data_IF_471619738142
#
_entry.id   IF_471619738142
#
_cell.length_a   1.000
_cell.length_b   1.000
_cell.length_c   1.000
_cell.angle_alpha   90.00
_cell.angle_beta   90.00
_cell.angle_gamma   90.00
#
_symmetry.space_group_name_H-M   'P 1'
#
loop_
_entity.id
_entity.type
_entity.pdbx_description
1 polymer ?
#
# COMPACT_ATOMS: atom_id res chain seq x y z
N UNK A 1 -20.23 -5.70 -29.61
CA UNK A 1 -20.62 -4.49 -29.06
C UNK A 1 -20.48 -5.10 -27.42
N UNK A 2 -19.81 -4.50 -26.49
CA UNK A 2 -20.09 -4.94 -24.80
C UNK A 2 -20.29 -3.56 -24.24
N UNK A 3 -21.53 -3.82 -24.31
CA UNK A 3 -22.77 -3.46 -23.11
C UNK A 3 -21.87 -3.11 -21.96
N UNK A 4 -21.85 -1.67 -21.46
CA UNK A 4 -21.46 -1.51 -19.67
C UNK A 4 -22.86 -2.31 -19.87
N UNK A 5 -22.46 -3.26 -18.15
CA UNK A 5 -23.65 -3.97 -17.48
C UNK A 5 -23.83 -2.83 -16.75
N UNK A 6 -25.00 -2.72 -15.17
CA UNK A 6 -26.01 -1.96 -14.79
C UNK A 6 -24.72 -1.82 -13.54
N UNK A 7 -23.93 -2.63 -13.03
CA UNK A 7 -23.45 -2.49 -12.13
C UNK A 7 -22.09 -1.54 -12.75
N UNK A 8 -21.08 -1.68 -13.76
CA UNK A 8 -20.25 -1.11 -14.30
C UNK A 8 -20.98 0.66 -14.33
N UNK A 9 -22.29 0.90 -15.25
CA UNK A 9 -23.22 2.16 -15.04
C UNK A 9 -22.73 2.68 -13.61
N UNK A 10 -23.29 1.89 -12.54
CA UNK A 10 -23.39 2.79 -10.94
C UNK A 10 -21.99 2.82 -10.84
N UNK A 11 -21.15 2.56 -10.89
CA UNK A 11 -19.72 2.24 -10.08
C UNK A 11 -19.31 3.56 -11.35
N UNK A 12 -19.06 3.40 -12.52
CA UNK A 12 -18.60 4.81 -13.15
C UNK A 12 -19.19 5.82 -12.46
N UNK A 13 -20.86 6.09 -12.23
CA UNK A 13 -21.30 7.31 -11.97
C UNK A 13 -20.46 7.72 -10.73
N UNK A 14 -20.28 6.75 -9.62
CA UNK A 14 -19.76 7.11 -8.54
C UNK A 14 -18.38 7.41 -8.76
N UNK A 15 -17.26 7.24 -9.92
CA UNK A 15 -15.99 7.22 -9.93
C UNK A 15 -16.27 8.72 -10.67
N UNK A 16 -16.67 8.67 -11.50
CA UNK A 16 -17.08 10.33 -11.95
C UNK A 16 -17.31 11.19 -10.94
N UNK A 17 -18.32 11.19 -9.77
CA UNK A 17 -18.68 12.00 -7.85
C UNK A 17 -17.25 12.26 -7.56
N UNK A 18 -16.63 11.11 -7.65
CA UNK A 18 -15.18 11.24 -6.67
C UNK A 18 -14.24 12.08 -7.48
N UNK A 19 -14.27 11.85 -8.05
CA UNK A 19 -13.20 12.86 -9.26
C UNK A 19 -13.78 14.25 -9.45
N UNK A 20 -14.81 14.72 -9.62
CA UNK A 20 -15.40 15.94 -9.30
C UNK A 20 -15.14 16.75 -7.83
N UNK A 21 -15.42 15.58 -7.23
CA UNK A 21 -14.93 16.32 -5.60
C UNK A 21 -14.06 16.03 -5.38
N UNK A 22 -12.59 15.25 -5.82
CA UNK A 22 -11.34 15.83 -6.00
C UNK A 22 -10.61 16.71 -6.42
N UNK A 23 -10.91 16.96 -7.83
CA UNK A 23 -10.93 17.74 -8.27
C UNK A 23 -11.53 19.31 -8.38
N UNK A 24 -12.49 19.43 -7.44
CA UNK A 24 -13.20 20.64 -6.94
C UNK A 24 -14.05 21.40 -8.02
N UNK A 25 -14.44 19.80 -8.85
CA UNK A 25 -14.98 20.33 -10.18
C UNK A 25 -16.32 20.44 -10.32
N UNK A 26 -17.55 21.44 -10.63
CA UNK A 26 -18.99 21.64 -10.87
C UNK A 26 -19.31 20.95 -11.99
N UNK A 27 -20.29 20.83 -12.34
CA UNK A 27 -20.85 20.28 -13.48
C UNK A 27 -21.14 20.52 -14.08
N UNK A 28 -21.17 22.16 -14.68
CA UNK A 28 -21.02 23.19 -15.33
C UNK A 28 -19.48 23.75 -15.72
N UNK A 29 -18.47 23.27 -14.32
CA UNK A 29 -17.03 24.05 -14.70
C UNK A 29 -16.51 22.34 -15.45
N UNK A 30 -17.38 21.22 -15.51
CA UNK A 30 -16.78 20.39 -16.37
C UNK A 30 -17.09 20.50 -17.73
N UNK A 31 -18.43 20.60 -18.11
CA UNK A 31 -18.61 21.31 -19.35
C UNK A 31 -17.77 22.62 -20.07
N UNK A 32 -17.31 23.44 -19.54
CA UNK A 32 -16.85 24.48 -19.77
C UNK A 32 -15.30 23.80 -20.24
N UNK A 33 -14.72 23.16 -19.12
CA UNK A 33 -13.37 22.04 -19.52
C UNK A 33 -13.24 21.13 -20.57
N UNK A 34 -14.67 20.54 -21.45
CA UNK A 34 -15.24 19.56 -22.26
C UNK A 34 -14.89 20.33 -23.58
N UNK A 35 -15.29 21.55 -23.47
CA UNK A 35 -15.65 22.58 -24.57
C UNK A 35 -14.67 22.98 -25.05
N UNK A 36 -13.51 23.29 -23.96
CA UNK A 36 -12.15 23.91 -24.29
C UNK A 36 -11.44 22.75 -25.04
N UNK A 37 -11.20 21.48 -23.91
CA UNK A 37 -10.32 20.23 -24.96
C UNK A 37 -11.07 19.50 -25.79
N UNK A 38 -12.33 19.77 -25.97
CA UNK A 38 -12.55 18.73 -27.22
C UNK A 38 -14.00 19.12 -27.48
N UNK A 39 -13.72 20.52 -28.55
CA UNK A 39 -14.83 21.25 -29.33
C UNK A 39 -16.26 20.37 -29.89
N UNK A 40 -17.16 19.81 -29.83
CA UNK A 40 -18.47 21.06 -29.22
C UNK A 40 -18.26 21.23 -27.59
N UNK A 41 -17.72 20.21 -27.25
CA UNK A 41 -17.52 19.59 -26.01
C UNK A 41 -18.93 18.76 -25.43
N UNK A 42 -19.05 18.18 -23.84
CA UNK A 42 -20.62 17.92 -23.91
C UNK A 42 -21.46 18.65 -23.41
N UNK A 43 -22.68 18.40 -23.21
CA UNK A 43 -23.85 19.46 -23.04
C UNK A 43 -23.60 18.98 -21.53
N UNK A 44 -24.21 20.46 -20.37
CA UNK A 44 -24.79 20.18 -19.07
C UNK A 44 -26.24 19.04 -19.14
N UNK A 45 -26.48 18.51 -19.99
CA UNK A 45 -27.67 17.58 -19.99
C UNK A 45 -27.03 15.97 -19.91
N UNK A 46 -26.26 15.95 -20.55
CA UNK A 46 -25.00 14.71 -20.61
C UNK A 46 -23.87 14.69 -19.66
N UNK A 47 -23.80 15.40 -19.26
CA UNK A 47 -22.91 15.10 -18.13
C UNK A 47 -23.04 14.89 -16.70
N UNK A 48 -24.90 15.38 -16.52
CA UNK A 48 -25.63 15.33 -15.73
C UNK A 48 -26.74 13.55 -15.61
N UNK A 49 -26.65 13.71 -16.50
CA UNK A 49 -26.56 11.81 -17.25
C UNK A 49 -25.51 10.72 -16.53
N UNK A 50 -24.99 11.40 -17.31
CA UNK A 50 -23.32 10.41 -17.10
C UNK A 50 -23.03 10.41 -15.49
N UNK A 51 -23.27 11.57 -14.92
CA UNK A 51 -23.03 11.56 -12.97
C UNK A 51 -24.05 10.62 -12.80
N UNK A 52 -25.45 10.14 -13.26
CA UNK A 52 -26.41 9.35 -12.89
C UNK A 52 -26.18 7.70 -13.28
N UNK A 53 -25.03 7.19 -14.26
CA UNK A 53 -25.10 6.03 -14.43
C UNK A 53 -25.87 6.08 -16.06
N UNK A 54 -26.07 6.95 -16.82
CA UNK A 54 -26.44 7.10 -18.32
C UNK A 54 -25.20 7.52 -19.26
N UNK A 55 -24.84 6.76 -19.91
CA UNK A 55 -24.33 7.32 -20.36
C UNK A 55 -23.76 6.17 -21.74
N UNK A 56 -22.86 7.04 -23.20
CA UNK A 56 -22.00 6.03 -24.33
C UNK A 56 -21.05 5.85 -23.91
N UNK A 57 -20.31 4.93 -24.04
CA UNK A 57 -18.76 4.97 -24.31
C UNK A 57 -18.15 5.90 -25.10
N UNK A 58 -18.84 6.81 -26.04
CA UNK A 58 -18.02 7.84 -26.61
C UNK A 58 -18.01 9.02 -25.30
N UNK A 59 -18.90 9.07 -24.72
CA UNK A 59 -19.40 10.18 -23.75
C UNK A 59 -18.49 9.75 -22.54
N UNK A 60 -17.56 8.66 -22.02
CA UNK A 60 -17.00 8.10 -20.95
C UNK A 60 -15.65 8.73 -21.78
N UNK A 61 -14.85 8.39 -22.91
CA UNK A 61 -13.78 8.60 -23.55
C UNK A 61 -13.35 9.90 -23.33
N UNK A 62 -14.49 10.75 -23.62
CA UNK A 62 -14.55 12.86 -23.65
C UNK A 62 -13.91 12.64 -22.18
N UNK A 63 -14.82 12.31 -21.39
CA UNK A 63 -14.93 12.42 -19.79
C UNK A 63 -13.85 12.34 -19.03
N UNK A 64 -12.89 11.07 -19.78
CA UNK A 64 -11.56 10.62 -19.02
C UNK A 64 -10.78 11.56 -19.86
N UNK A 65 -10.91 11.52 -21.09
CA UNK A 65 -9.68 12.54 -21.76
C UNK A 65 -9.54 13.65 -21.18
N UNK A 66 -11.14 14.22 -20.77
CA UNK A 66 -10.76 15.83 -19.83
C UNK A 66 -10.36 16.08 -19.05
N UNK A 67 -10.61 14.99 -17.70
CA UNK A 67 -10.54 14.93 -17.08
C UNK A 67 -9.19 14.69 -16.45
N UNK A 68 -8.20 13.37 -17.52
CA UNK A 68 -7.12 12.73 -17.42
C UNK A 68 -6.70 11.62 -16.41
N UNK A 69 -8.53 10.85 -16.21
CA UNK A 69 -8.53 10.15 -15.31
C UNK A 69 -9.07 8.73 -16.07
N UNK A 70 -8.99 7.16 -15.61
CA UNK A 70 -9.58 6.33 -16.27
C UNK A 70 -11.01 5.83 -15.40
N UNK A 71 -12.01 6.44 -15.44
CA UNK A 71 -13.30 6.06 -15.19
C UNK A 71 -13.49 4.64 -14.81
N UNK A 72 -13.14 4.03 -16.15
CA UNK A 72 -13.36 2.13 -16.61
C UNK A 72 -12.39 1.39 -15.37
N UNK A 73 -11.24 1.87 -15.56
CA UNK A 73 -10.12 1.13 -15.09
C UNK A 73 -10.27 1.40 -12.87
N UNK A 74 -11.18 2.37 -12.36
CA UNK A 74 -11.43 2.22 -11.26
C UNK A 74 -12.25 1.35 -10.94
N UNK A 75 -13.21 0.89 -12.02
CA UNK A 75 -13.78 -0.21 -11.87
C UNK A 75 -13.65 -1.62 -11.78
N UNK A 76 -13.08 -2.34 -12.50
CA UNK A 76 -11.97 -2.97 -12.76
C UNK A 76 -11.12 -3.39 -11.97
N UNK A 77 -10.60 -2.40 -11.05
CA UNK A 77 -9.91 -1.99 -10.29
C UNK A 77 -10.39 -2.81 -8.65
N UNK A 78 -11.85 -2.40 -8.62
CA UNK A 78 -12.63 -2.55 -7.92
C UNK A 78 -12.81 -3.93 -7.62
N UNK A 79 -13.09 -4.19 -9.05
CA UNK A 79 -13.17 -5.85 -9.16
C UNK A 79 -12.24 -6.91 -9.03
N UNK A 80 -11.28 -6.44 -9.02
CA UNK A 80 -10.04 -7.27 -9.33
C UNK A 80 -9.75 -8.37 -7.63
N UNK A 81 -9.09 -9.46 -8.01
CA UNK A 81 -9.21 -10.48 -7.54
C UNK A 81 -7.89 -11.16 -7.42
N UNK A 82 -7.20 -10.98 -6.85
CA UNK A 82 -5.33 -11.70 -6.58
C UNK A 82 -5.37 -13.25 -6.59
N UNK A 83 -4.37 -13.50 -7.39
CA UNK A 83 -4.12 -14.93 -7.21
C UNK A 83 -4.72 -15.73 -6.09
N UNK A 84 -4.92 -16.40 -6.25
CA UNK A 84 -4.63 -17.62 -4.84
C UNK A 84 -3.29 -17.60 -3.91
N UNK A 85 -2.27 -17.85 -4.76
CA UNK A 85 -0.90 -17.69 -4.12
C UNK A 85 -0.38 -16.43 -3.19
N UNK A 86 -1.46 -15.22 -3.82
CA UNK A 86 -1.20 -13.96 -2.48
C UNK A 86 -2.43 -14.13 -2.27
N UNK A 87 -3.22 -14.98 -1.75
CA UNK A 87 -4.46 -15.05 -0.77
C UNK A 87 -5.81 -14.87 -1.36
N UNK A 88 -5.24 -14.60 -2.88
CA UNK A 88 -7.20 -14.51 -3.17
C UNK A 88 -8.01 -13.29 -2.89
N UNK A 89 -7.46 -11.88 -2.38
CA UNK A 89 -8.13 -10.99 -1.91
C UNK A 89 -8.42 -10.51 -2.73
N UNK A 90 -9.50 -9.75 -2.68
CA UNK A 90 -10.40 -8.60 -3.64
C UNK A 90 -9.14 -7.21 -3.02
N UNK A 91 -9.47 -6.66 -4.70
CA UNK A 91 -8.69 -5.14 -3.77
C UNK A 91 -9.35 -4.29 -2.99
N UNK A 92 -10.96 -4.37 -3.01
CA UNK A 92 -11.87 -3.58 -2.32
C UNK A 92 -11.63 -4.07 -0.72
N UNK A 93 -11.27 -4.83 -0.23
CA UNK A 93 -10.91 -5.38 0.88
C UNK A 93 -9.78 -5.24 1.66
N UNK A 94 -8.86 -4.81 0.61
CA UNK A 94 -7.26 -4.56 0.60
C UNK A 94 -6.35 -3.11 0.45
N UNK A 95 -7.59 -2.11 0.15
CA UNK A 95 -7.47 -1.18 -0.70
C UNK A 95 -6.93 0.14 0.48
N UNK A 96 -7.01 -0.26 1.70
CA UNK A 96 -6.54 0.20 3.03
C UNK A 96 -5.15 0.40 3.13
N UNK A 97 -5.01 -0.83 2.46
CA UNK A 97 -3.22 -1.07 2.60
C UNK A 97 -2.18 -0.24 1.58
N UNK A 98 -2.76 0.53 0.69
CA UNK A 98 -1.96 1.02 -0.54
C UNK A 98 -1.81 2.56 0.43
N UNK A 99 -0.48 2.85 0.03
CA UNK A 99 -0.08 4.46 0.52
C UNK A 99 1.81 3.82 0.79
N UNK A 100 1.90 5.40 1.49
CA UNK A 100 3.20 5.22 2.38
C UNK A 100 3.35 4.84 3.97
N UNK A 101 4.40 4.17 4.42
CA UNK A 101 4.97 3.64 5.85
C UNK A 101 6.16 4.48 6.23
N UNK A 102 6.53 4.05 7.53
CA UNK A 102 8.16 4.46 8.08
C UNK A 102 7.87 2.81 8.25
N UNK A 103 8.82 2.00 8.31
CA UNK A 103 9.43 0.89 8.96
C UNK A 103 10.14 1.02 9.84
N UNK A 104 9.96 0.58 10.55
CA UNK A 104 10.97 0.68 12.37
C UNK A 104 11.71 -0.44 12.32
N UNK A 105 12.97 -1.23 12.79
CA UNK A 105 13.31 -1.87 13.07
C UNK A 105 14.56 -1.49 14.13
N UNK A 106 14.66 -3.02 14.68
CA UNK A 106 16.08 -3.37 15.28
C UNK A 106 16.98 -3.77 14.23
N UNK A 107 18.73 -3.19 14.57
CA UNK A 107 19.75 -3.62 13.56
C UNK A 107 19.86 -5.06 14.01
N UNK A 108 20.39 -5.85 12.83
CA UNK A 108 20.90 -7.39 13.35
C UNK A 108 22.30 -7.25 13.96
N UNK A 109 23.07 -6.23 13.89
CA UNK A 109 24.40 -6.47 14.46
C UNK A 109 24.39 -5.51 15.42
N UNK A 110 24.09 -4.73 15.80
CA UNK A 110 23.58 -3.69 16.84
C UNK A 110 22.42 -3.41 17.66
N UNK A 111 22.42 -4.47 18.81
CA UNK A 111 20.90 -4.21 19.52
C UNK A 111 20.38 -2.70 20.03
N UNK A 112 21.30 -1.85 20.16
CA UNK A 112 21.20 -0.40 20.92
C UNK A 112 20.45 0.31 19.44
N UNK A 113 20.55 -0.21 17.87
CA UNK A 113 20.39 0.64 16.74
C UNK A 113 19.33 0.56 16.28
N UNK A 114 18.26 1.66 16.13
CA UNK A 114 17.19 1.16 15.71
C UNK A 114 17.42 1.98 13.91
N UNK A 115 16.72 1.55 12.82
CA UNK A 115 17.00 1.91 11.58
C UNK A 115 15.08 1.64 11.23
N UNK A 116 15.24 2.84 10.42
CA UNK A 116 13.59 3.78 10.12
C UNK A 116 13.86 4.26 8.61
N UNK A 117 13.13 3.89 8.10
CA UNK A 117 12.98 3.88 6.64
C UNK A 117 11.61 3.98 5.52
N UNK A 118 11.44 4.85 4.60
CA UNK A 118 10.72 4.32 4.00
C UNK A 118 9.74 3.10 3.27
N UNK A 119 8.58 2.94 3.57
CA UNK A 119 8.47 1.89 3.02
C UNK A 119 7.17 2.10 1.44
N UNK A 120 6.56 2.16 1.03
CA UNK A 120 5.50 2.20 0.05
C UNK A 120 4.55 1.03 -0.29
N UNK A 121 3.24 0.55 0.07
CA UNK A 121 2.75 -0.50 -0.89
C UNK A 121 1.46 0.10 -1.58
N UNK A 122 1.87 -0.41 -3.03
CA UNK A 122 1.12 -0.23 -4.13
C UNK A 122 -0.27 -1.11 -4.84
N UNK A 123 -0.66 -1.39 -5.70
CA UNK A 123 -1.69 -2.18 -6.60
C UNK A 123 -1.17 -2.24 -8.06
N UNK A 124 -0.09 -3.41 -8.00
CA UNK A 124 0.37 -4.32 -9.12
C UNK A 124 -0.80 -4.55 -9.86
N UNK A 125 -1.23 -3.82 -10.92
CA UNK A 125 -2.40 -3.91 -12.04
C UNK A 125 -1.83 -5.48 -13.10
N UNK A 126 -0.77 -5.78 -13.25
CA UNK A 126 -0.51 -7.26 -13.86
C UNK A 126 -0.80 -8.11 -13.05
N UNK A 127 -0.27 -7.98 -11.89
CA UNK A 127 -0.24 -9.21 -10.96
C UNK A 127 -1.71 -9.52 -10.20
N UNK A 128 -2.03 -8.37 -10.45
CA UNK A 128 -3.51 -8.41 -9.47
C UNK A 128 -3.17 -8.41 -7.97
N UNK A 129 -2.09 -7.72 -7.46
CA UNK A 129 -2.18 -7.92 -5.87
C UNK A 129 -1.45 -6.96 -5.55
N UNK A 130 -1.34 -6.37 -4.62
CA UNK A 130 -0.45 -5.86 -3.57
C UNK A 130 0.56 -5.89 -4.10
N UNK A 131 2.05 -4.89 -4.20
CA UNK A 131 3.10 -4.90 -4.20
C UNK A 131 3.85 -3.94 -3.02
N UNK A 132 4.84 -3.88 -2.35
CA UNK A 132 5.82 -3.20 -1.91
C UNK A 132 6.98 -2.89 -2.31
N UNK A 133 7.63 -1.77 -2.09
CA UNK A 133 8.96 -1.16 -2.15
C UNK A 133 9.33 -0.71 -0.77
N UNK A 134 10.81 -1.17 -0.37
CA UNK A 134 11.43 -0.03 0.65
C UNK A 134 12.10 0.69 0.28
N UNK A 135 12.44 2.08 0.24
CA UNK A 135 13.47 2.93 0.07
C UNK A 135 14.32 3.13 0.58
N UNK A 136 15.49 2.73 0.80
CA UNK A 136 16.44 2.58 1.69
C UNK A 136 17.08 3.91 1.87
N UNK A 137 17.03 4.88 2.57
CA UNK A 137 17.59 6.07 2.17
C UNK A 137 19.46 5.90 2.77
N UNK A 138 19.70 5.01 3.68
CA UNK A 138 21.43 4.95 3.87
C UNK A 138 22.16 4.80 2.70
N UNK A 139 22.03 5.60 1.65
CA UNK A 139 23.31 5.48 0.80
C UNK A 139 23.61 4.17 0.11
N UNK A 140 23.03 2.84 0.00
CA UNK A 140 23.23 2.21 -0.89
C UNK A 140 21.71 1.32 -1.96
N UNK A 141 22.14 0.63 -2.87
CA UNK A 141 21.24 0.32 -3.84
C UNK A 141 20.52 -0.74 -3.47
N UNK A 142 19.85 -0.68 -2.14
CA UNK A 142 19.17 -2.25 -1.21
C UNK A 142 18.23 -1.79 -1.44
N UNK A 143 17.02 -1.28 -2.31
CA UNK A 143 16.36 -1.08 -2.26
C UNK A 143 15.08 -2.83 -2.77
N UNK A 144 14.10 -2.58 -1.44
CA UNK A 144 13.54 -4.30 -1.64
C UNK A 144 12.17 -4.29 -2.15
N UNK A 145 12.11 -4.64 -3.20
CA UNK A 145 10.83 -4.96 -3.80
C UNK A 145 9.94 -6.30 -3.24
N UNK A 146 9.02 -6.11 -3.70
CA UNK A 146 7.99 -8.09 -3.08
C UNK A 146 6.73 -7.47 -3.11
N UNK A 147 5.82 -8.70 -2.46
CA UNK A 147 4.14 -8.58 -2.62
C UNK A 147 3.91 -8.98 -1.66
N UNK A 148 2.82 -8.45 -1.01
CA UNK A 148 2.15 -8.87 -0.08
C UNK A 148 1.19 -9.95 -0.36
N UNK A 149 1.12 -11.21 0.96
CA UNK A 149 0.47 -12.27 0.32
C UNK A 149 -0.53 -12.35 2.19
N UNK A 150 -1.85 -12.52 1.69
CA UNK A 150 -2.99 -11.80 2.90
C UNK A 150 -3.46 -13.53 2.90
N UNK A 151 -2.96 -14.60 3.64
CA UNK A 151 -3.86 -16.22 3.75
C UNK A 151 -5.41 -15.85 4.51
N UNK A 152 -5.85 -15.88 3.57
CA UNK A 152 -7.80 -16.23 4.06
C UNK A 152 -7.53 -16.77 5.62
N UNK A 153 -8.65 -15.79 6.59
CA UNK A 153 -8.84 -16.04 8.13
C UNK A 153 -7.35 -15.90 8.53
N UNK A 154 -6.31 -15.54 8.43
CA UNK A 154 -5.19 -15.54 8.73
C UNK A 154 -5.66 -14.23 9.73
N UNK A 155 -4.65 -14.21 10.91
CA UNK A 155 -5.07 -12.61 11.68
C UNK A 155 -3.47 -11.42 11.11
N UNK A 156 -2.73 -12.27 10.25
CA UNK A 156 -1.66 -11.69 10.09
C UNK A 156 -1.36 -11.98 7.97
N UNK A 157 -0.27 -10.82 7.83
CA UNK A 157 0.11 -10.52 6.56
C UNK A 157 1.41 -10.93 6.33
N UNK A 158 1.77 -10.96 5.20
CA UNK A 158 3.35 -11.19 4.50
C UNK A 158 3.52 -10.13 3.49
N UNK A 159 4.95 -9.86 3.85
CA UNK A 159 5.51 -9.37 2.52
C UNK A 159 6.76 -10.07 2.07
N UNK A 160 6.61 -10.72 1.24
CA UNK A 160 7.63 -11.74 0.44
C UNK A 160 8.31 -10.88 -0.64
N UNK A 161 9.85 -10.59 -0.63
CA UNK A 161 11.05 -10.34 -1.42
C UNK A 161 11.82 -11.56 -1.96
N UNK A 162 11.37 -11.71 -2.76
CA UNK A 162 12.10 -12.49 -3.84
C UNK A 162 13.12 -12.32 -5.06
N UNK A 163 14.42 -12.19 -5.05
CA UNK A 163 15.55 -11.52 -5.72
C UNK A 163 16.65 -12.15 -6.23
N UNK A 164 16.81 -13.08 -6.98
CA UNK A 164 18.15 -13.19 -7.78
C UNK A 164 18.41 -15.00 -6.65
N UNK A 165 17.58 -15.46 -5.74
CA UNK A 165 17.35 -16.54 -4.94
C UNK A 165 17.73 -16.03 -3.56
N UNK A 166 17.99 -14.65 -3.12
CA UNK A 166 17.51 -14.18 -1.80
C UNK A 166 16.36 -14.28 -1.58
N UNK A 167 16.02 -14.73 -0.41
CA UNK A 167 14.10 -14.08 0.34
C UNK A 167 14.00 -13.29 1.28
N UNK A 168 13.34 -12.65 1.68
CA UNK A 168 13.31 -12.04 2.98
C UNK A 168 11.58 -11.95 3.10
N UNK A 169 10.87 -12.50 4.32
CA UNK A 169 10.19 -12.70 4.70
C UNK A 169 9.54 -11.58 6.03
N UNK A 170 8.48 -10.63 5.67
CA UNK A 170 8.16 -9.90 7.12
C UNK A 170 6.70 -10.69 7.28
N UNK A 171 6.26 -11.16 8.47
CA UNK A 171 5.15 -11.11 8.64
C UNK A 171 4.60 -10.47 9.86
N UNK A 172 3.27 -9.45 9.61
CA UNK A 172 2.83 -8.60 10.51
C UNK A 172 1.59 -8.64 10.75
N UNK A 173 0.66 -8.37 11.91
CA UNK A 173 -0.35 -8.08 12.33
C UNK A 173 -1.37 -7.17 10.91
N UNK A 174 -2.68 -7.86 11.04
CA UNK A 174 -2.72 -6.59 10.14
C UNK A 174 -2.85 -5.35 10.78
N UNK A 175 -3.79 -4.13 9.58
CA UNK A 175 -3.49 -3.17 10.23
C UNK A 175 -4.59 -2.73 11.48
N UNK A 176 -3.72 -2.12 12.39
CA UNK A 176 -4.69 -1.80 13.44
C UNK A 176 -5.47 -0.42 13.75
N UNK A 177 -5.82 -0.42 14.53
CA UNK A 177 -7.00 1.02 14.82
C UNK A 177 -5.72 2.27 14.52
N UNK A 178 -4.39 2.20 15.55
CA UNK A 178 -3.46 3.25 15.28
C UNK A 178 -2.11 3.20 13.72
N UNK A 179 -2.62 2.02 13.08
CA UNK A 179 -2.33 2.56 11.76
C UNK A 179 -1.02 1.65 11.89
N UNK A 180 -0.88 0.72 12.83
CA UNK A 180 0.34 0.92 12.93
C UNK A 180 0.15 -1.12 12.48
N UNK A 181 0.83 -2.06 12.19
CA UNK A 181 1.64 -3.18 12.12
C UNK A 181 2.26 -3.90 12.64
N UNK A 182 2.29 -4.66 13.45
CA UNK A 182 3.61 -5.09 14.41
C UNK A 182 4.21 -6.97 13.89
N UNK A 183 5.24 -7.38 14.19
CA UNK A 183 5.36 -8.74 13.93
C UNK A 183 7.49 -8.71 13.94
N UNK A 184 7.00 -9.38 13.01
CA UNK A 184 9.00 -9.60 12.69
C UNK A 184 8.89 -10.19 11.10
N UNK A 185 10.43 -9.55 11.05
CA UNK A 185 11.63 -9.61 9.76
C UNK A 185 12.41 -11.19 9.88
N UNK A 186 12.47 -12.02 9.07
CA UNK A 186 13.53 -13.29 8.86
C UNK A 186 14.12 -12.70 7.29
N UNK A 187 15.53 -13.06 7.72
CA UNK A 187 16.37 -12.33 6.49
C UNK A 187 17.47 -13.35 6.95
N UNK A 188 18.82 -13.24 5.46
CA UNK A 188 19.74 -13.26 5.96
C UNK A 188 20.42 -11.71 5.63
N UNK A 189 21.42 -11.77 7.17
CA UNK A 189 22.66 -10.61 7.35
C UNK A 189 23.96 -11.40 7.19
N UNK A 190 24.42 -10.45 6.23
CA UNK A 190 25.82 -10.66 5.85
C UNK A 190 26.83 -9.56 7.14
N UNK A 191 27.06 -10.02 8.75
CA UNK A 191 28.29 -9.42 9.27
C UNK A 191 29.34 -9.08 8.60
N UNK A 192 29.79 -9.73 8.19
CA UNK A 192 31.74 -10.01 7.73
C UNK A 192 31.90 -9.83 6.30
N UNK A 193 31.23 -9.44 5.01
CA UNK A 193 31.26 -9.61 3.79
C UNK A 193 31.32 -11.43 3.20
N UNK A 194 31.25 -12.07 4.03
CA UNK A 194 31.92 -13.69 3.04
C UNK A 194 31.20 -14.51 3.75
N UNK A 195 29.99 -14.47 5.01
CA UNK A 195 28.99 -15.58 5.50
C UNK A 195 27.95 -14.83 5.93
N UNK A 196 27.20 -15.16 5.36
CA UNK A 196 25.52 -14.75 5.45
C UNK A 196 25.17 -16.12 6.73
N UNK A 197 24.36 -15.31 7.63
CA UNK A 197 23.93 -16.07 8.49
C UNK A 197 22.10 -15.50 8.90
N UNK A 198 21.23 -16.63 8.92
CA UNK A 198 20.15 -16.28 9.41
C UNK A 198 19.89 -15.43 10.23
N UNK A 199 18.94 -14.40 10.20
CA UNK A 199 18.89 -13.34 10.92
C UNK A 199 17.25 -13.05 10.81
N UNK A 200 16.48 -12.83 12.04
CA UNK A 200 15.39 -12.75 12.79
C UNK A 200 15.15 -10.88 13.55
N UNK A 201 14.38 -10.29 13.67
CA UNK A 201 14.28 -8.87 14.24
C UNK A 201 12.73 -8.19 14.46
N UNK A 202 12.17 -7.64 15.40
CA UNK A 202 10.90 -6.87 15.45
C UNK A 202 11.48 -5.91 14.71
N UNK A 203 9.88 -5.78 13.97
CA UNK A 203 9.63 -4.74 12.93
C UNK A 203 7.87 -4.04 13.07
N UNK A 204 8.14 -2.67 12.84
CA UNK A 204 7.17 -2.47 12.97
C UNK A 204 6.76 -1.59 11.79
N UNK A 205 5.40 -1.26 11.68
CA UNK A 205 4.97 -0.56 10.43
C UNK A 205 3.66 0.16 10.55
N UNK A 206 4.36 1.21 10.10
CA UNK A 206 3.23 2.43 10.82
C UNK A 206 3.32 3.76 9.53
N UNK A 207 1.38 3.11 9.09
CA UNK A 207 1.22 4.38 7.59
C UNK A 207 1.47 5.79 8.03
N UNK A 208 2.07 6.62 7.29
CA UNK A 208 2.15 8.00 7.02
C UNK A 208 0.61 8.33 6.26
N UNK A 209 -0.40 9.12 7.30
CA UNK A 209 -0.79 9.97 6.82
C UNK A 209 -0.45 11.36 6.93
N UNK A 210 -1.24 12.36 6.11
CA UNK A 210 -0.90 13.40 5.66
C UNK A 210 -0.26 14.70 6.67
N UNK A 211 -0.84 14.65 7.55
CA UNK A 211 -0.80 15.09 9.08
C UNK A 211 0.91 14.31 9.79
N UNK A 212 1.37 13.18 9.51
CA UNK A 212 2.68 12.57 10.20
C UNK A 212 3.57 13.67 9.31
N UNK A 213 4.48 14.18 10.18
CA UNK A 213 5.75 14.99 10.20
C UNK A 213 6.99 13.26 9.83
N UNK A 214 6.38 12.63 9.62
CA UNK A 214 7.15 11.17 10.13
C UNK A 214 8.17 11.12 9.13
N UNK A 215 8.64 11.53 7.79
CA UNK A 215 9.18 11.06 6.91
C UNK A 215 10.45 12.57 7.69
N UNK A 216 10.32 12.62 8.34
CA UNK A 216 11.59 13.58 9.29
C UNK A 216 12.59 12.25 10.08
N UNK A 217 11.99 11.23 10.65
CA UNK A 217 12.13 10.03 11.16
C UNK A 217 12.76 9.04 10.63
N UNK A 218 13.52 9.19 9.18
CA UNK A 218 14.04 8.36 8.22
C UNK A 218 15.79 8.66 8.83
N UNK A 219 16.24 7.28 9.20
CA UNK A 219 17.64 7.65 10.25
C UNK A 219 17.85 5.98 10.73
N UNK A 220 19.39 5.92 10.94
CA UNK A 220 19.77 5.27 12.25
C UNK A 220 19.89 6.03 13.32
N UNK A 221 18.96 5.57 14.32
CA UNK A 221 19.04 5.57 15.68
C UNK A 221 19.50 5.22 16.68
N UNK A 222 19.80 5.83 17.71
CA UNK A 222 20.21 5.01 19.28
C UNK A 222 18.74 5.12 20.12
N UNK A 223 18.44 3.66 20.31
CA UNK A 223 18.01 3.11 21.30
C UNK A 223 17.19 4.21 22.39
N UNK A 224 18.08 4.98 22.78
CA UNK A 224 17.84 5.91 23.77
C UNK A 224 18.16 7.77 23.46
N UNK A 225 17.33 7.43 21.92
CA UNK A 225 16.86 8.58 21.45
C UNK A 225 15.30 9.17 21.76
N UNK A 226 15.44 9.78 22.31
CA UNK A 226 14.17 10.37 22.55
C UNK A 226 12.87 10.62 21.43
N UNK A 227 13.55 11.09 20.32
CA UNK A 227 12.68 11.02 19.01
C UNK A 227 11.71 10.22 18.96
N UNK A 228 12.93 8.75 18.78
CA UNK A 228 12.25 7.03 18.70
C UNK A 228 11.77 6.42 19.79
N UNK A 229 11.54 7.21 21.00
CA UNK A 229 11.26 6.38 22.10
C UNK A 229 10.25 5.38 22.15
N UNK A 230 8.58 6.22 21.85
CA UNK A 230 7.99 5.52 21.50
C UNK A 230 7.75 3.74 20.27
N UNK A 231 8.83 4.33 19.65
CA UNK A 231 8.56 3.30 18.55
C UNK A 231 9.37 2.20 18.87
N UNK A 232 10.71 2.56 19.66
CA UNK A 232 11.23 1.72 20.01
C UNK A 232 10.63 0.77 21.35
N UNK A 233 9.75 1.44 22.30
CA UNK A 233 8.88 0.83 22.95
C UNK A 233 7.90 -0.17 22.57
N UNK A 234 7.45 0.63 21.08
CA UNK A 234 7.23 -0.87 20.84
C UNK A 234 7.59 -2.26 20.04
N UNK A 235 8.88 -1.55 19.82
CA UNK A 235 9.55 -2.91 18.90
C UNK A 235 9.51 -3.67 20.36
N UNK A 236 9.91 -2.87 21.42
CA UNK A 236 10.42 -3.91 23.03
C UNK A 236 9.41 -5.41 22.90
N UNK A 237 7.98 -4.71 23.10
CA UNK A 237 6.37 -4.85 23.49
C UNK A 237 6.89 -6.20 22.45
N UNK A 238 6.58 -5.92 21.38
CA UNK A 238 6.95 -7.22 19.99
C UNK A 238 8.06 -8.33 20.20
N UNK A 239 9.09 -7.86 20.37
CA UNK A 239 10.28 -8.88 20.93
C UNK A 239 10.00 -9.34 22.19
N UNK A 240 9.61 -8.91 23.24
CA UNK A 240 9.08 -9.51 24.47
C UNK A 240 7.86 -10.74 24.64
N UNK A 241 7.17 -10.39 24.01
CA UNK A 241 5.77 -10.57 23.97
C UNK A 241 5.50 -11.69 22.73
N UNK A 242 5.74 -10.89 21.50
CA UNK A 242 5.33 -11.79 20.49
C UNK A 242 6.01 -12.60 19.74
N UNK A 243 7.56 -12.76 19.90
CA UNK A 243 8.39 -13.14 19.24
C UNK A 243 9.10 -14.24 19.90
N UNK A 244 9.66 -13.76 21.33
CA UNK A 244 9.98 -14.37 22.49
C UNK A 244 9.26 -15.98 23.11
N UNK A 245 7.54 -15.32 22.68
CA UNK A 245 6.74 -16.40 23.82
C UNK A 245 6.63 -17.58 23.18
N UNK A 246 7.26 -17.62 21.54
CA UNK A 246 6.37 -19.21 21.16
C UNK A 246 8.38 -19.47 21.28
N UNK A 247 9.24 -19.14 20.98
CA UNK A 247 10.29 -20.25 21.71
C UNK A 247 10.28 -21.03 22.69
N UNK A 248 9.24 -20.66 23.86
CA UNK A 248 9.88 -21.13 25.23
C UNK A 248 9.07 -22.01 24.85
N UNK A 249 7.64 -22.51 24.33
CA UNK A 249 6.64 -23.18 24.34
C UNK A 249 6.83 -24.78 24.15
N UNK A 250 7.89 -25.25 23.43
CA UNK A 250 8.28 -26.46 23.03
C UNK A 250 9.88 -26.83 24.05
N UNK A 251 9.46 -26.43 25.16
CA UNK A 251 10.08 -27.16 26.17
C UNK A 251 8.68 -27.90 27.70
N UNK A 252 7.79 -29.08 27.51
CA UNK A 252 7.18 -29.64 27.99
C UNK A 252 7.11 -31.00 27.66
#
# INVERSE_FOLDING_TARGET
MNSFSEDQKIQVASNLRGVLARQRLTQEGLQGLTEEKNPPGLSIATIQRAVRGEFSEKTIRILEATLEENLLDQVMLKQAVSDSRWGGYAYAAVERYIGDYLCCRRSFGNRDTVYIYHLSIDWDQENACLKYSDRNSFGGDYSQTGYVCIPPASTFLHLLTLEQGSCRLITVTHMLANMMMRGAVLTMYNPKGVVFTPACAPILIKKITEEDAASSLVGEYNKGDEQVADLVRELDEIQENELISVIRTTTG
#
